data_IF_425536601095
#
_entry.id   IF_425536601095
#
_cell.length_a   1.000
_cell.length_b   1.000
_cell.length_c   1.000
_cell.angle_alpha   90.00
_cell.angle_beta   90.00
_cell.angle_gamma   90.00
#
_symmetry.space_group_name_H-M   'P 1'
#
loop_
_entity.id
_entity.type
_entity.pdbx_description
1 polymer ?
#
# COMPACT_ATOMS: atom_id res chain seq x y z
N UNK A 1 78.60 49.02 -35.21
CA UNK A 1 77.72 49.33 -34.82
C UNK A 1 76.63 49.54 -35.34
N UNK A 2 75.56 48.92 -35.01
CA UNK A 2 74.07 48.47 -35.53
C UNK A 2 73.71 47.30 -35.97
N UNK A 3 73.14 46.71 -35.51
CA UNK A 3 72.48 44.97 -35.41
C UNK A 3 71.50 45.27 -36.45
N UNK A 4 71.06 44.03 -36.89
CA UNK A 4 69.82 43.85 -38.24
C UNK A 4 69.12 42.66 -37.63
N UNK A 5 67.89 43.19 -37.34
CA UNK A 5 67.63 42.24 -36.76
C UNK A 5 67.13 41.47 -38.07
N UNK A 6 67.29 40.13 -38.24
CA UNK A 6 66.38 38.73 -38.75
C UNK A 6 64.94 38.10 -38.19
N UNK A 7 64.06 38.57 -39.41
CA UNK A 7 62.78 38.01 -39.00
C UNK A 7 62.85 36.95 -39.20
N UNK A 8 62.24 35.90 -38.37
CA UNK A 8 61.64 34.24 -38.60
C UNK A 8 59.94 34.70 -39.09
N UNK A 9 59.53 34.14 -39.80
CA UNK A 9 58.70 33.40 -40.03
C UNK A 9 58.14 32.18 -40.05
N UNK A 10 57.75 31.94 -38.93
CA UNK A 10 57.10 30.62 -37.76
C UNK A 10 55.57 30.51 -38.65
N UNK A 11 55.30 29.31 -39.74
CA UNK A 11 54.28 28.76 -40.34
C UNK A 11 53.28 28.36 -39.61
N UNK A 12 52.34 28.84 -38.54
CA UNK A 12 51.32 27.97 -37.99
C UNK A 12 50.20 27.53 -39.11
N UNK A 13 50.76 25.63 -38.95
CA UNK A 13 49.56 24.80 -39.52
C UNK A 13 48.14 24.44 -38.62
N UNK A 14 47.24 25.41 -38.97
CA UNK A 14 45.74 25.48 -38.76
C UNK A 14 45.37 23.43 -38.46
N UNK A 15 45.61 22.98 -37.39
CA UNK A 15 44.96 21.74 -37.24
C UNK A 15 43.20 21.67 -37.41
N UNK A 16 42.89 21.39 -38.15
CA UNK A 16 40.63 21.43 -37.68
C UNK A 16 40.92 20.49 -36.52
N UNK A 17 40.70 20.82 -35.49
CA UNK A 17 40.00 19.82 -34.78
C UNK A 17 38.57 19.83 -34.88
N UNK A 18 37.89 18.79 -35.54
CA UNK A 18 36.62 17.91 -35.57
C UNK A 18 36.01 17.47 -33.86
N UNK A 19 35.16 18.62 -33.83
CA UNK A 19 34.98 18.63 -32.20
C UNK A 19 33.70 17.38 -32.28
N UNK A 20 33.90 16.10 -31.96
CA UNK A 20 32.65 15.55 -31.92
C UNK A 20 31.89 16.06 -31.03
N UNK A 21 30.49 16.44 -31.30
CA UNK A 21 29.63 16.81 -30.95
C UNK A 21 28.52 15.22 -29.79
N UNK A 22 29.06 15.22 -28.88
CA UNK A 22 28.43 13.74 -28.34
C UNK A 22 27.02 14.78 -27.79
N UNK A 23 26.02 14.42 -28.72
CA UNK A 23 24.84 14.83 -28.47
C UNK A 23 23.96 14.50 -26.92
N UNK A 24 24.18 15.11 -26.05
CA UNK A 24 23.65 14.43 -24.92
C UNK A 24 21.92 13.81 -25.44
N UNK A 25 21.62 13.02 -25.67
CA UNK A 25 20.33 12.31 -25.84
C UNK A 25 19.56 13.29 -24.51
N UNK A 26 18.43 13.66 -24.89
CA UNK A 26 17.50 14.38 -23.66
C UNK A 26 17.08 12.97 -22.79
N UNK A 27 17.23 13.50 -22.07
CA UNK A 27 17.12 11.98 -21.15
C UNK A 27 15.46 11.76 -21.21
N UNK A 28 15.02 10.53 -21.64
CA UNK A 28 13.71 9.86 -22.03
C UNK A 28 12.72 10.05 -20.62
N UNK A 29 12.27 11.12 -21.00
CA UNK A 29 10.94 11.29 -20.14
C UNK A 29 10.21 10.18 -19.92
N UNK A 30 10.31 9.50 -18.86
CA UNK A 30 10.05 8.39 -18.38
C UNK A 30 8.35 8.96 -18.36
N UNK A 31 7.82 8.61 -19.20
CA UNK A 31 6.45 8.94 -19.36
C UNK A 31 5.82 7.67 -18.55
N UNK A 32 5.58 8.51 -17.31
CA UNK A 32 4.59 8.19 -16.52
C UNK A 32 3.37 7.21 -16.89
N UNK A 33 3.24 5.62 -16.88
CA UNK A 33 2.36 4.42 -17.42
C UNK A 33 1.03 4.83 -16.22
N UNK A 34 0.34 5.54 -17.61
CA UNK A 34 -1.48 5.51 -17.22
C UNK A 34 -1.69 4.23 -16.30
N UNK A 35 -1.74 5.43 -14.71
CA UNK A 35 -2.68 4.29 -13.91
C UNK A 35 -3.02 3.04 -13.86
N UNK A 36 -2.38 2.03 -13.85
CA UNK A 36 -3.37 0.60 -14.63
C UNK A 36 -4.69 0.44 -13.78
N UNK A 37 -5.85 0.50 -14.63
CA UNK A 37 -6.91 0.27 -14.16
C UNK A 37 -6.74 -0.65 -13.30
N UNK A 38 -7.61 -0.35 -11.85
CA UNK A 38 -7.58 -1.11 -10.79
C UNK A 38 -8.50 -2.46 -11.48
N UNK A 39 -7.54 -3.84 -11.64
CA UNK A 39 -7.84 -5.12 -11.69
C UNK A 39 -9.21 -5.46 -10.51
N UNK A 40 -9.79 -5.29 -10.54
CA UNK A 40 -10.97 -5.70 -9.39
C UNK A 40 -11.35 -7.02 -9.73
N UNK A 41 -10.08 -7.67 -9.37
CA UNK A 41 -10.71 -9.82 -9.67
C UNK A 41 -11.15 -9.96 -8.27
N UNK A 42 -12.61 -10.48 -8.48
CA UNK A 42 -13.14 -11.19 -7.28
C UNK A 42 -12.07 -12.37 -6.54
N UNK A 43 -11.81 -12.47 -5.04
CA UNK A 43 -11.52 -12.84 -4.75
C UNK A 43 -12.21 -14.25 -4.14
N UNK A 44 -11.75 -15.56 -3.69
CA UNK A 44 -12.36 -16.97 -3.73
C UNK A 44 -12.51 -16.94 -2.16
N UNK A 45 -13.06 -16.96 -1.14
CA UNK A 45 -13.46 -17.72 0.22
C UNK A 45 -12.88 -19.10 0.37
N UNK A 46 -11.82 -19.35 1.53
CA UNK A 46 -11.40 -20.47 1.76
C UNK A 46 -12.76 -21.00 2.02
N UNK A 47 -12.57 -22.91 1.32
CA UNK A 47 -13.45 -23.79 1.00
C UNK A 47 -13.92 -23.92 2.23
N UNK A 48 -13.15 -23.89 3.11
CA UNK A 48 -13.78 -23.90 4.90
C UNK A 48 -13.08 -23.28 5.95
N UNK A 49 -14.08 -22.84 6.97
CA UNK A 49 -13.51 -21.51 7.78
C UNK A 49 -13.00 -20.30 7.93
N UNK A 50 -13.21 -19.20 8.35
CA UNK A 50 -13.17 -18.38 8.19
C UNK A 50 -11.88 -17.80 7.18
N UNK A 51 -12.38 -16.45 6.96
CA UNK A 51 -10.86 -15.73 5.94
C UNK A 51 -10.01 -15.03 7.01
N UNK A 52 -8.87 -15.38 7.06
CA UNK A 52 -8.02 -14.78 8.43
C UNK A 52 -7.38 -13.78 8.03
N UNK A 53 -7.92 -12.24 8.66
CA UNK A 53 -7.52 -11.21 8.75
C UNK A 53 -5.72 -10.47 9.61
N UNK A 54 -4.63 -10.27 9.15
CA UNK A 54 -3.80 -10.82 9.92
C UNK A 54 -3.58 -9.02 10.51
N UNK A 55 -3.63 -8.21 11.24
CA UNK A 55 -3.09 -6.77 10.93
C UNK A 55 -1.34 -7.16 11.43
N UNK A 56 -0.44 -6.75 10.96
CA UNK A 56 1.02 -6.78 11.26
C UNK A 56 1.21 -5.35 12.17
N UNK A 57 1.80 -5.52 13.35
CA UNK A 57 1.26 -4.42 14.34
C UNK A 57 2.97 -4.79 15.16
N UNK A 58 3.57 -3.28 15.58
CA UNK A 58 4.85 -3.25 16.08
C UNK A 58 4.40 -1.45 16.74
N UNK A 59 5.27 -1.23 17.38
CA UNK A 59 5.58 0.02 18.42
C UNK A 59 5.49 1.36 16.86
N UNK A 60 4.55 2.01 17.67
CA UNK A 60 4.37 3.16 16.48
C UNK A 60 2.72 2.87 15.79
N UNK A 61 2.37 1.60 15.92
CA UNK A 61 1.34 1.69 15.25
C UNK A 61 0.11 2.27 15.38
N UNK A 62 -0.19 3.03 14.36
CA UNK A 62 -1.61 3.83 14.10
C UNK A 62 -2.78 2.90 14.55
N UNK A 63 -3.46 3.70 15.81
CA UNK A 63 -4.80 2.84 16.34
C UNK A 63 -5.85 2.92 15.11
N UNK A 64 -5.75 4.21 14.21
CA UNK A 64 -6.90 4.17 13.06
C UNK A 64 -6.74 3.60 11.91
N UNK A 65 -5.47 2.97 11.63
CA UNK A 65 -5.17 2.29 10.19
C UNK A 65 -5.34 0.67 10.97
N UNK A 66 -5.14 0.53 11.96
CA UNK A 66 -5.89 -0.42 12.64
C UNK A 66 -7.51 -1.15 12.79
N UNK A 67 -7.98 0.03 13.66
CA UNK A 67 -9.64 -0.21 14.03
C UNK A 67 -10.34 0.33 12.80
N UNK A 68 -9.99 0.95 12.17
CA UNK A 68 -11.11 1.24 10.81
C UNK A 68 -11.26 -0.12 10.30
N UNK A 69 -9.95 -0.42 9.81
CA UNK A 69 -10.03 -2.01 8.41
C UNK A 69 -10.63 -3.45 9.46
N UNK A 70 -10.27 -2.89 10.68
CA UNK A 70 -10.49 -4.21 11.85
C UNK A 70 -12.10 -4.45 12.04
N UNK A 71 -13.24 -3.48 12.06
CA UNK A 71 -14.50 -3.22 12.12
C UNK A 71 -14.67 -3.49 10.63
N UNK A 72 -14.39 -2.84 9.82
CA UNK A 72 -15.14 -3.41 8.60
C UNK A 72 -15.42 -5.26 8.56
N UNK A 73 -13.50 -5.81 8.59
CA UNK A 73 -13.63 -7.02 8.34
C UNK A 73 -14.34 -7.71 9.62
N UNK A 74 -15.04 -7.52 10.98
CA UNK A 74 -15.20 -7.68 11.63
C UNK A 74 -16.65 -7.80 11.70
N UNK A 75 -17.49 -6.33 10.84
CA UNK A 75 -18.37 -6.37 11.11
C UNK A 75 -19.63 -6.75 9.45
N UNK A 76 -18.51 -7.37 8.86
CA UNK A 76 -18.69 -7.91 7.48
C UNK A 76 -19.83 -9.70 8.06
N UNK A 77 -20.69 -9.47 7.73
CA UNK A 77 -22.08 -10.62 7.82
C UNK A 77 -23.08 -11.31 6.97
N UNK A 78 -23.20 -12.36 6.80
CA UNK A 78 -23.36 -13.29 5.53
C UNK A 78 -24.60 -14.14 6.09
N UNK A 79 -25.66 -14.27 5.55
CA UNK A 79 -26.31 -15.57 5.85
C UNK A 79 -25.66 -16.95 5.41
N UNK A 80 -26.53 -17.92 6.11
CA UNK A 80 -25.56 -19.15 5.46
C UNK A 80 -26.20 -19.94 3.97
N UNK A 81 -26.54 -18.56 3.36
CA UNK A 81 -26.70 -18.85 1.57
C UNK A 81 -25.77 -17.74 1.10
N UNK A 82 -24.87 -17.08 1.83
CA UNK A 82 -24.15 -16.33 1.44
C UNK A 82 -24.72 -15.04 1.00
N UNK A 83 -25.69 -14.34 1.46
CA UNK A 83 -25.88 -13.17 1.42
C UNK A 83 -25.87 -12.17 2.31
N UNK A 84 -26.21 -11.28 1.98
CA UNK A 84 -25.66 -10.04 2.82
C UNK A 84 -26.80 -10.46 4.46
N UNK A 85 -26.15 -10.08 5.54
CA UNK A 85 -27.04 -10.71 6.42
C UNK A 85 -28.23 -9.42 6.77
N UNK A 86 -29.07 -9.59 7.19
CA UNK A 86 -30.18 -8.35 8.13
C UNK A 86 -30.81 -8.94 9.26
N UNK A 87 -31.12 -7.97 10.16
CA UNK A 87 -32.06 -8.76 11.39
C UNK A 87 -33.62 -9.36 11.24
N UNK A 88 -33.66 -9.21 9.75
CA UNK A 88 -34.93 -9.67 9.54
C UNK A 88 -34.46 -11.42 9.27
N UNK A 89 -33.21 -11.93 9.16
CA UNK A 89 -32.59 -13.11 8.77
C UNK A 89 -32.62 -14.08 10.28
N UNK A 90 -32.51 -13.50 11.41
CA UNK A 90 -32.40 -14.13 12.87
C UNK A 90 -31.23 -14.16 13.19
N UNK A 91 -30.48 -14.40 14.18
CA UNK A 91 -29.27 -14.60 14.35
C UNK A 91 -28.57 -15.82 14.28
N UNK A 92 -29.73 -16.94 14.08
CA UNK A 92 -29.30 -18.04 13.90
C UNK A 92 -28.88 -18.23 12.49
N UNK A 93 -29.14 -17.12 11.32
CA UNK A 93 -28.61 -17.90 9.95
C UNK A 93 -27.11 -16.74 9.80
N UNK A 94 -26.64 -15.81 11.22
CA UNK A 94 -25.79 -14.78 10.71
C UNK A 94 -24.32 -15.32 10.80
N UNK A 95 -23.84 -15.27 10.16
CA UNK A 95 -22.00 -15.89 9.76
C UNK A 95 -21.03 -14.25 9.73
N UNK A 96 -20.30 -14.61 10.46
CA UNK A 96 -19.17 -13.57 10.34
C UNK A 96 -18.27 -14.36 9.49
N UNK A 97 -17.76 -13.87 8.47
CA UNK A 97 -16.91 -14.78 7.44
C UNK A 97 -15.31 -14.35 7.58
N UNK A 98 -15.13 -13.15 8.58
CA UNK A 98 -13.78 -12.56 8.67
C UNK A 98 -13.23 -13.20 10.01
N UNK A 99 -12.11 -13.42 10.44
CA UNK A 99 -11.49 -13.57 11.57
C UNK A 99 -10.33 -12.67 11.85
N UNK A 100 -10.64 -11.64 12.09
CA UNK A 100 -9.37 -10.68 12.52
C UNK A 100 -8.32 -11.01 13.58
N UNK A 101 -7.25 -10.54 13.81
CA UNK A 101 -5.87 -11.08 14.65
C UNK A 101 -4.61 -10.05 14.72
N UNK A 102 -4.22 -9.37 15.64
CA UNK A 102 -2.95 -8.90 15.26
C UNK A 102 -2.32 -9.98 15.52
N UNK A 103 -0.70 -9.67 15.13
CA UNK A 103 0.36 -10.59 15.15
C UNK A 103 1.82 -9.50 14.98
N UNK A 104 2.73 -9.98 15.61
CA UNK A 104 3.82 -8.99 15.90
C UNK A 104 5.05 -10.11 16.29
N UNK A 105 6.09 -9.81 16.73
CA UNK A 105 7.46 -10.08 16.68
C UNK A 105 7.06 -11.59 18.13
N UNK A 106 6.37 -10.90 18.93
CA UNK A 106 5.89 -11.72 20.43
C UNK A 106 4.99 -11.21 21.15
N UNK A 107 4.38 -11.32 21.93
CA UNK A 107 3.35 -11.58 22.53
C UNK A 107 2.99 -10.14 23.57
N UNK A 108 4.20 -9.64 23.81
CA UNK A 108 4.49 -8.39 24.84
C UNK A 108 3.74 -7.17 23.71
N UNK A 109 3.04 -6.38 24.87
CA UNK A 109 2.15 -5.33 24.51
C UNK A 109 2.96 -4.44 23.84
N UNK A 110 2.31 -4.03 22.55
CA UNK A 110 3.21 -3.09 21.64
C UNK A 110 2.18 -1.84 22.09
N UNK A 111 3.38 -0.65 21.86
CA UNK A 111 3.25 0.49 21.91
C UNK A 111 2.74 1.36 20.81
N UNK A 112 1.27 1.27 20.67
CA UNK A 112 0.58 2.33 19.44
C UNK A 112 0.93 3.69 19.51
N UNK A 113 0.20 3.91 18.73
CA UNK A 113 0.48 5.99 18.70
C UNK A 113 -0.76 6.41 19.65
N UNK A 114 -0.45 7.65 20.28
CA UNK A 114 -0.95 8.32 21.64
C UNK A 114 -0.84 7.28 22.75
N UNK A 115 -0.04 6.28 22.75
CA UNK A 115 0.18 5.62 24.17
C UNK A 115 -0.47 4.13 23.99
N UNK A 116 -1.51 3.95 23.19
CA UNK A 116 -2.73 2.94 23.74
C UNK A 116 -1.30 1.51 23.37
N UNK A 117 -2.15 0.38 24.39
CA UNK A 117 -0.77 -1.02 24.40
C UNK A 117 -1.94 -2.13 23.50
N UNK A 118 -1.36 -2.37 22.40
CA UNK A 118 -2.37 -3.41 22.57
C UNK A 118 -1.46 -4.37 22.66
N UNK A 119 -2.04 -5.84 22.94
CA UNK A 119 -1.42 -7.04 23.41
C UNK A 119 -1.90 -8.24 22.13
N UNK A 120 -0.30 -8.11 21.26
CA UNK A 120 -0.74 -9.16 20.37
C UNK A 120 -1.52 -10.70 20.44
N UNK A 121 -2.03 -10.91 19.38
CA UNK A 121 -3.19 -12.39 19.24
C UNK A 121 -2.08 -13.67 19.30
N UNK A 122 -1.30 -13.34 18.49
CA UNK A 122 -0.41 -13.87 18.06
C UNK A 122 1.42 -13.73 17.88
N UNK A 123 1.82 -14.39 17.74
CA UNK A 123 3.97 -14.34 17.32
C UNK A 123 3.74 -14.49 15.56
N UNK A 124 4.93 -14.36 15.15
CA UNK A 124 5.49 -14.94 14.24
C UNK A 124 5.49 -16.05 14.05
N UNK A 125 5.40 -16.83 15.32
CA UNK A 125 5.83 -17.69 15.12
C UNK A 125 4.66 -18.63 15.16
N UNK A 126 2.95 -18.94 15.85
CA UNK A 126 2.37 -19.25 15.86
C UNK A 126 1.26 -18.67 15.49
N UNK A 127 1.14 -17.43 14.70
CA UNK A 127 -0.14 -17.04 13.95
C UNK A 127 -0.57 -18.02 12.58
N UNK A 128 -1.76 -17.93 12.72
CA UNK A 128 -2.63 -18.78 11.51
C UNK A 128 -2.16 -17.87 10.29
N UNK A 129 -2.30 -19.07 9.36
CA UNK A 129 -1.75 -18.56 7.59
C UNK A 129 -2.83 -17.38 7.62
N UNK A 130 -2.70 -16.22 6.89
CA UNK A 130 -3.48 -15.41 6.24
C UNK A 130 -3.87 -15.41 5.26
N UNK A 131 -5.37 -14.80 4.92
CA UNK A 131 -5.73 -14.40 3.53
C UNK A 131 -5.51 -13.38 3.20
N UNK A 132 -5.21 -12.47 4.25
CA UNK A 132 -5.17 -11.35 4.41
C UNK A 132 -4.18 -10.66 4.99
N UNK A 133 -3.35 -9.72 4.81
CA UNK A 133 -2.38 -8.67 6.04
C UNK A 133 -2.54 -7.46 5.56
N UNK A 134 -3.27 -6.81 6.61
CA UNK A 134 -3.63 -5.30 7.09
C UNK A 134 -2.20 -4.51 7.47
N UNK A 135 -1.12 -3.89 7.05
CA UNK A 135 -0.02 -2.98 7.68
C UNK A 135 -0.25 -2.11 7.77
N UNK A 136 -0.55 -1.20 8.60
CA UNK A 136 -0.38 0.14 9.49
C UNK A 136 0.70 0.86 9.59
N UNK A 137 0.60 2.32 9.48
CA UNK A 137 1.82 2.78 10.02
C UNK A 137 2.35 2.49 11.41
N UNK A 138 3.79 2.44 11.35
CA UNK A 138 4.27 1.73 12.57
C UNK A 138 5.72 2.10 12.10
N UNK A 139 6.65 1.84 13.31
CA UNK A 139 8.46 2.03 13.55
C UNK A 139 9.22 0.49 13.31
N UNK A 140 8.18 -0.48 13.51
CA UNK A 140 9.02 -1.59 13.59
C UNK A 140 9.56 -2.40 12.26
N UNK A 141 10.38 -2.79 12.28
CA UNK A 141 11.51 -3.05 10.99
C UNK A 141 12.58 -4.59 11.53
N UNK A 142 11.79 -5.34 12.43
CA UNK A 142 12.74 -6.66 12.51
C UNK A 142 13.14 -7.50 11.48
N UNK A 143 13.97 -8.46 11.12
CA UNK A 143 14.25 -9.14 9.92
C UNK A 143 13.41 -10.13 10.68
N UNK A 144 12.47 -10.72 12.10
CA UNK A 144 11.57 -11.22 11.75
C UNK A 144 10.44 -11.37 10.77
N UNK A 145 10.05 -9.85 11.57
CA UNK A 145 8.68 -9.77 10.61
C UNK A 145 8.67 -9.40 8.95
N UNK A 146 9.83 -8.97 8.70
CA UNK A 146 10.01 -8.92 7.14
C UNK A 146 10.09 -10.56 6.83
N UNK A 147 10.58 -10.88 7.10
CA UNK A 147 10.62 -12.83 6.75
C UNK A 147 9.05 -12.86 6.90
N UNK A 148 8.32 -12.82 8.30
CA UNK A 148 6.89 -13.50 8.08
C UNK A 148 6.21 -12.59 7.33
N UNK A 149 6.57 -11.51 6.61
CA UNK A 149 5.29 -10.68 5.79
C UNK A 149 6.00 -11.42 4.46
N UNK A 150 6.75 -11.43 3.98
CA UNK A 150 7.80 -11.65 2.53
C UNK A 150 6.82 -13.03 2.26
N UNK A 151 7.42 -14.21 3.57
CA UNK A 151 6.60 -15.73 3.53
C UNK A 151 4.89 -15.45 3.15
N UNK A 152 4.51 -14.59 3.85
CA UNK A 152 2.80 -14.76 4.33
C UNK A 152 2.02 -13.90 2.68
N UNK A 153 2.74 -12.95 2.13
CA UNK A 153 2.41 -11.98 0.96
C UNK A 153 2.59 -13.17 -0.27
N UNK A 154 3.81 -13.90 -0.18
CA UNK A 154 3.95 -14.92 -1.25
C UNK A 154 2.49 -15.76 -1.43
N UNK A 155 1.87 -16.04 -0.62
CA UNK A 155 0.60 -16.47 -0.52
C UNK A 155 -0.93 -16.45 -0.21
N UNK A 156 -0.63 -15.12 0.41
CA UNK A 156 -1.93 -14.81 0.75
C UNK A 156 -2.94 -14.45 -0.47
N UNK A 157 -4.18 -13.71 -0.28
CA UNK A 157 -5.08 -13.33 -1.17
C UNK A 157 -4.94 -11.60 -1.39
N UNK A 158 -4.31 -10.60 -0.41
CA UNK A 158 -4.34 -9.34 -0.48
C UNK A 158 -3.40 -9.08 0.75
N UNK A 159 -1.80 -8.51 0.52
CA UNK A 159 -1.29 -7.78 1.30
C UNK A 159 -1.41 -6.14 1.23
N UNK A 160 -2.16 -5.47 1.90
CA UNK A 160 -2.71 -4.24 1.68
C UNK A 160 -2.20 -3.24 3.33
N UNK A 161 -2.04 -1.81 2.49
CA UNK A 161 -1.43 -1.06 3.36
C UNK A 161 -2.15 0.04 4.00
N UNK A 162 -2.15 0.86 5.38
CA UNK A 162 -2.70 2.10 5.33
C UNK A 162 -2.27 2.98 5.53
N UNK A 163 -2.33 4.15 5.21
CA UNK A 163 -0.93 5.56 5.56
C UNK A 163 -0.02 5.29 5.17
N UNK A 164 1.58 5.13 5.97
CA UNK A 164 2.74 4.70 5.73
C UNK A 164 3.06 3.61 5.58
N UNK A 165 2.62 2.87 6.19
CA UNK A 165 2.28 1.24 6.00
C UNK A 165 2.82 0.80 4.75
N UNK A 166 2.37 1.78 3.60
CA UNK A 166 2.98 1.85 2.16
C UNK A 166 4.55 2.08 2.12
N UNK A 167 5.61 2.21 2.82
CA UNK A 167 6.68 2.23 3.22
C UNK A 167 7.24 1.42 3.65
N UNK A 168 6.60 -0.13 4.32
CA UNK A 168 7.07 -1.33 4.85
C UNK A 168 7.22 -2.12 3.55
N UNK A 169 5.81 -1.90 2.94
CA UNK A 169 6.08 -2.68 1.52
C UNK A 169 6.89 -2.18 -0.15
N UNK A 170 7.20 -1.02 0.33
CA UNK A 170 8.23 -0.40 -0.67
C UNK A 170 9.52 -0.95 -0.47
N UNK A 171 10.18 -0.94 0.83
CA UNK A 171 11.43 -1.36 1.73
C UNK A 171 11.66 -2.65 1.26
N UNK A 172 10.72 -3.88 1.06
CA UNK A 172 10.66 -4.49 0.75
C UNK A 172 10.21 -5.13 -0.87
N UNK A 173 10.58 -4.27 -1.29
CA UNK A 173 10.41 -4.74 -2.63
C UNK A 173 8.82 -4.90 -3.34
N UNK A 174 7.94 -5.00 -2.92
CA UNK A 174 6.82 -5.42 -3.02
C UNK A 174 5.82 -4.46 -3.63
N UNK A 175 6.13 -3.19 -4.29
CA UNK A 175 5.65 -2.27 -4.82
C UNK A 175 6.78 -1.77 -5.82
N UNK A 176 7.47 -2.39 -6.37
CA UNK A 176 8.76 -2.11 -7.25
C UNK A 176 8.48 -2.13 -8.46
N UNK A 177 7.93 -0.99 -9.44
CA UNK A 177 7.23 -0.76 -10.52
C UNK A 177 5.81 -0.65 -10.76
N UNK A 178 4.93 -0.55 -9.45
CA UNK A 178 3.93 -0.36 -8.87
C UNK A 178 3.65 0.77 -8.74
N UNK A 179 2.02 1.33 -9.12
CA UNK A 179 1.35 2.60 -8.05
C UNK A 179 0.85 2.53 -7.30
N UNK A 180 1.34 3.21 -6.52
CA UNK A 180 0.48 3.14 -4.82
C UNK A 180 0.26 4.68 -4.34
N UNK A 181 -0.35 4.56 -3.49
CA UNK A 181 -0.58 6.06 -2.68
C UNK A 181 -0.25 5.49 -1.30
N UNK A 182 -0.29 6.43 -0.18
CA UNK A 182 0.19 6.83 0.81
C UNK A 182 -0.66 8.02 1.84
N UNK A 183 -0.35 8.39 3.12
CA UNK A 183 -0.30 9.71 3.34
C UNK A 183 -0.23 10.32 2.79
N UNK A 184 -1.09 11.73 2.28
CA UNK A 184 -1.00 13.08 1.57
C UNK A 184 0.28 13.94 1.86
N UNK A 185 0.29 13.63 3.22
CA UNK A 185 1.69 14.64 3.77
C UNK A 185 3.00 13.88 3.88
N UNK A 186 3.33 12.86 3.70
CA UNK A 186 4.33 12.38 3.73
C UNK A 186 4.93 11.12 2.30
N UNK A 187 3.63 11.77 1.22
CA UNK A 187 3.89 11.22 -0.21
C UNK A 187 5.03 11.93 -0.58
N UNK A 188 5.39 12.53 -0.86
CA UNK A 188 6.56 13.36 -1.58
C UNK A 188 7.67 12.97 -1.15
N UNK A 189 8.10 12.73 -0.15
CA UNK A 189 8.76 12.38 0.64
C UNK A 189 9.19 10.40 0.42
N UNK A 190 8.18 9.77 0.45
CA UNK A 190 8.11 8.24 0.52
C UNK A 190 8.53 8.31 -1.28
N UNK A 191 7.83 9.16 -1.94
CA UNK A 191 8.47 9.34 -3.33
C UNK A 191 9.96 9.03 -4.17
N UNK A 192 10.40 10.34 -2.73
CA UNK A 192 11.84 10.55 -2.98
C UNK A 192 12.91 9.17 -2.60
N UNK A 193 12.47 8.83 -1.11
CA UNK A 193 13.07 7.89 -0.60
C UNK A 193 12.55 6.02 -0.96
N UNK A 194 11.64 5.82 -2.43
CA UNK A 194 11.58 4.50 -2.83
C UNK A 194 10.89 4.97 -4.38
N UNK A 195 12.30 5.28 -5.39
CA UNK A 195 11.96 5.98 -6.45
C UNK A 195 11.24 4.94 -7.51
N UNK A 196 11.49 3.33 -7.08
CA UNK A 196 11.21 2.43 -8.21
C UNK A 196 9.63 2.64 -8.07
N UNK A 197 8.71 2.99 -6.82
CA UNK A 197 7.45 3.10 -6.60
C UNK A 197 6.54 4.58 -7.33
N UNK A 198 5.81 4.34 -8.21
CA UNK A 198 4.83 5.81 -8.12
C UNK A 198 3.78 5.85 -7.69
N UNK A 199 4.33 6.86 -6.98
CA UNK A 199 3.00 7.09 -5.96
C UNK A 199 2.24 8.27 -6.38
N UNK A 200 0.99 8.11 -6.18
CA UNK A 200 -0.17 9.26 -6.71
C UNK A 200 -0.78 9.34 -5.58
N UNK A 201 -1.74 10.73 -6.22
CA UNK A 201 -2.74 11.65 -4.87
C UNK A 201 -3.59 11.29 -5.85
N UNK A 202 -4.83 12.07 -5.14
CA UNK A 202 -6.44 12.05 -5.50
C UNK A 202 -7.37 11.07 -5.58
N UNK A 203 -6.43 9.78 -4.76
CA UNK A 203 -7.24 8.60 -4.86
C UNK A 203 -6.98 8.08 -3.65
N UNK A 204 -7.95 7.11 -2.66
CA UNK A 204 -8.34 7.03 -1.36
C UNK A 204 -7.39 5.35 -1.30
N UNK A 205 -7.87 4.62 -2.43
CA UNK A 205 -6.98 3.59 -2.11
C UNK A 205 -6.01 3.01 -3.82
N UNK A 206 -5.40 1.94 -4.25
CA UNK A 206 -4.89 1.62 -5.36
C UNK A 206 -4.90 -0.04 -4.43
N UNK A 207 -5.61 -0.60 -5.81
CA UNK A 207 -5.29 -2.18 -5.66
C UNK A 207 -4.60 -2.89 -6.90
N UNK A 208 -3.89 -3.72 -6.85
CA UNK A 208 -3.38 -3.87 -7.90
C UNK A 208 -3.57 -5.56 -8.05
N UNK A 209 -4.36 -6.33 -7.44
CA UNK A 209 -5.10 -7.43 -7.01
C UNK A 209 -4.65 -8.39 -5.90
N UNK A 210 -3.07 -8.68 -5.86
CA UNK A 210 -2.11 -8.98 -5.06
C UNK A 210 -1.73 -7.97 -4.00
N UNK A 211 -1.16 -6.90 -4.29
CA UNK A 211 -1.18 -5.54 -3.48
C UNK A 211 -1.96 -4.59 -3.38
N UNK A 212 -1.99 -4.40 -2.46
CA UNK A 212 -2.89 -2.92 -2.28
C UNK A 212 -2.40 -1.63 -1.62
N UNK A 213 -2.37 -0.45 -1.66
CA UNK A 213 -2.37 0.39 -0.79
C UNK A 213 -3.11 1.56 -0.39
N UNK A 214 -3.52 1.83 0.80
CA UNK A 214 -4.58 3.29 1.06
C UNK A 214 -3.60 4.10 2.00
N UNK A 215 -4.57 5.41 1.33
CA UNK A 215 -4.15 6.72 2.13
C UNK A 215 -4.26 6.58 3.13
N UNK A 216 -4.24 7.74 4.08
CA UNK A 216 -4.09 8.04 5.45
C UNK A 216 -5.61 7.81 6.58
N UNK A 217 -5.63 7.30 7.64
CA UNK A 217 -6.36 6.72 8.24
C UNK A 217 -7.73 6.27 8.10
N UNK A 218 -8.89 6.77 7.64
CA UNK A 218 -9.63 6.24 6.90
C UNK A 218 -9.95 5.86 5.56
N UNK A 219 -9.23 5.91 4.99
CA UNK A 219 -8.69 5.66 3.72
C UNK A 219 -8.72 3.77 3.72
N UNK A 220 -8.13 3.33 4.86
CA UNK A 220 -8.06 1.91 5.21
C UNK A 220 -9.72 1.29 5.06
N UNK A 221 -10.68 2.00 6.01
CA UNK A 221 -11.98 1.40 6.14
C UNK A 221 -12.56 1.42 4.19
N UNK A 222 -12.16 2.06 3.63
CA UNK A 222 -12.36 2.61 2.17
C UNK A 222 -12.00 1.24 1.72
N UNK A 223 -10.53 0.47 1.35
CA UNK A 223 -9.53 -0.29 1.06
C UNK A 223 -10.15 -1.62 1.78
N UNK A 224 -10.64 -1.46 2.61
CA UNK A 224 -11.45 -2.84 3.55
C UNK A 224 -13.00 -3.12 2.66
N UNK A 225 -13.63 -2.35 2.78
CA UNK A 225 -15.05 -2.37 2.38
C UNK A 225 -14.58 -2.98 0.72
N UNK A 226 -13.27 -2.52 -0.30
CA UNK A 226 -13.52 -2.76 -1.74
C UNK A 226 -13.17 -4.60 -0.79
N UNK A 227 -12.39 -4.62 -0.54
CA UNK A 227 -12.31 -6.53 -0.16
C UNK A 227 -12.95 -6.87 -0.15
N UNK A 228 -13.98 -6.51 1.13
CA UNK A 228 -15.55 -7.99 1.08
C UNK A 228 -15.56 -7.31 0.34
N UNK A 229 -15.78 -6.30 -0.68
CA UNK A 229 -16.86 -6.43 -2.18
C UNK A 229 -16.10 -7.74 -3.14
N UNK A 230 -14.74 -7.83 -3.20
CA UNK A 230 -14.10 -8.60 -4.07
C UNK A 230 -14.26 -10.20 -3.12
N UNK A 231 -14.73 -10.26 -2.22
CA UNK A 231 -14.74 -11.61 -1.82
C UNK A 231 -16.10 -11.90 -1.73
N UNK A 232 -17.60 -11.25 -1.37
CA UNK A 232 -18.74 -11.58 -1.39
C UNK A 232 -19.67 -10.38 -2.08
N UNK A 233 -19.06 -9.47 -2.86
CA UNK A 233 -19.59 -8.61 -3.27
C UNK A 233 -19.62 -7.54 -3.00
N UNK A 234 -20.84 -6.15 -4.08
CA UNK A 234 -21.02 -4.78 -3.12
C UNK A 234 -22.17 -4.90 -2.36
N UNK A 235 -22.77 -5.67 -2.32
CA UNK A 235 -24.24 -5.75 -1.63
C UNK A 235 -24.10 -6.06 -0.17
N UNK A 236 -22.84 -7.09 -0.10
CA UNK A 236 -22.29 -7.66 1.34
C UNK A 236 -21.53 -6.02 2.11
N UNK A 237 -20.51 -5.58 0.82
CA UNK A 237 -19.79 -4.19 1.43
C UNK A 237 -20.42 -3.22 1.84
N UNK A 238 -21.79 -2.83 1.21
CA UNK A 238 -22.78 -1.94 1.25
C UNK A 238 -23.36 -2.48 2.42
N UNK A 239 -23.88 -3.59 3.01
CA UNK A 239 -24.75 -3.62 4.35
C UNK A 239 -23.63 -3.60 5.08
N UNK A 240 -22.39 -3.68 5.20
CA UNK A 240 -21.10 -3.62 6.18
C UNK A 240 -20.98 -2.32 6.14
N UNK A 241 -20.79 -1.31 5.02
CA UNK A 241 -20.81 0.10 5.48
C UNK A 241 -21.90 0.85 6.42
N UNK A 242 -23.05 0.41 5.93
CA UNK A 242 -24.47 0.65 6.29
C UNK A 242 -24.05 -0.04 8.32
N UNK A 243 -23.99 -1.04 8.28
CA UNK A 243 -24.12 -1.27 10.10
C UNK A 243 -22.76 -0.54 10.69
N UNK A 244 -21.48 -0.21 9.97
CA UNK A 244 -21.10 0.87 10.63
C UNK A 244 -21.19 2.17 10.94
N UNK A 245 -22.59 2.61 10.16
CA UNK A 245 -22.93 3.86 9.97
C UNK A 245 -22.46 4.73 8.87
N UNK A 246 -20.87 4.04 8.21
CA UNK A 246 -20.22 4.89 7.26
C UNK A 246 -20.95 4.96 5.95
N UNK A 247 -20.96 6.49 5.71
CA UNK A 247 -21.26 6.89 4.56
C UNK A 247 -20.48 7.45 3.75
N UNK A 248 -19.21 6.68 3.59
CA UNK A 248 -18.15 7.21 2.30
C UNK A 248 -18.71 6.33 1.37
N UNK A 249 -18.43 6.87 0.02
CA UNK A 249 -18.97 6.01 -1.05
C UNK A 249 -17.31 5.57 -2.37
N UNK A 250 -16.39 6.02 -1.16
CA UNK A 250 -15.04 6.09 -2.23
C UNK A 250 -14.53 4.43 -1.98
N UNK A 251 -14.62 3.58 -1.33
CA UNK A 251 -14.15 2.13 -1.44
C UNK A 251 -15.21 1.43 -2.88
N UNK A 252 -16.21 1.84 -3.31
CA UNK A 252 -17.21 2.02 -5.01
C UNK A 252 -15.76 2.04 -5.86
N UNK A 253 -15.73 3.78 -5.71
CA UNK A 253 -14.83 4.44 -6.83
C UNK A 253 -13.96 5.10 -6.00
N UNK A 254 -12.34 5.04 -5.91
CA UNK A 254 -11.46 5.89 -4.76
C UNK A 254 -10.97 6.90 -5.25
N UNK A 255 -11.49 7.36 -6.09
CA UNK A 255 -11.15 8.78 -7.16
C UNK A 255 -11.59 9.97 -6.50
N UNK A 256 -11.04 10.71 -5.89
CA UNK A 256 -11.89 11.99 -4.89
C UNK A 256 -11.66 13.21 -5.66
N UNK A 257 -10.51 12.87 -6.62
CA UNK A 257 -10.12 14.38 -7.81
C UNK A 257 -9.20 13.51 -8.58
N UNK A 258 -8.62 14.65 -9.14
CA UNK A 258 -8.27 14.10 -10.52
C UNK A 258 -6.16 13.34 -9.80
N UNK A 259 -6.06 12.03 -10.55
CA UNK A 259 -5.48 11.25 -10.26
C UNK A 259 -3.43 11.67 -10.61
N UNK A 260 -2.92 12.07 -9.96
CA UNK A 260 -1.43 13.04 -10.28
C UNK A 260 -0.52 12.09 -9.73
N UNK A 261 0.50 12.10 -10.64
CA UNK A 261 2.08 11.28 -9.85
C UNK A 261 2.12 12.69 -8.54
N UNK A 262 2.78 11.88 -7.91
CA UNK A 262 3.60 12.49 -6.90
C UNK A 262 4.76 12.88 -6.77
N UNK A 263 5.26 14.15 -6.90
CA UNK A 263 6.50 14.89 -6.84
C UNK A 263 7.56 14.39 -6.03
N UNK A 264 8.45 13.60 -6.16
CA UNK A 264 9.54 13.95 -5.10
C UNK A 264 9.97 15.32 -4.34
N UNK A 265 10.24 15.41 -2.80
CA UNK A 265 10.54 16.16 -1.93
C UNK A 265 11.94 17.07 -2.57
N UNK A 266 12.21 17.60 -2.50
CA UNK A 266 13.53 18.84 -2.92
C UNK A 266 14.62 18.40 -1.68
#
# INVERSE_FOLDING_TARGET
MTSAKKLFWVAVAATAVLGYIVGVSPAARVQAAAPSTMQTMPLKPPATGPINVAFLISDGADVMDIAGPWEVFSDAMLTSKGKPWHEADGMDDMLMPFRTYTVSDSLKPVKASDGLMIVPNYSFENAPRPQVIVIPAQNGRSDAQKAWLLSNSATDDVTMSVCTGASMLAQYGLLNGLTATTHHMFAAGMQKQYPAVHFVSGIRFVDHGKVATAGGLTSGMDLALHIVDRYYGQDVAQVTANTLEYRGELWKNPKFGEVKPVVAAR
#
